data_IF_072691710771
#
_entry.id   IF_072691710771
#
_cell.length_a   1.000
_cell.length_b   1.000
_cell.length_c   1.000
_cell.angle_alpha   90.00
_cell.angle_beta   90.00
_cell.angle_gamma   90.00
#
_symmetry.space_group_name_H-M   'P 1'
#
loop_
_entity.id
_entity.type
_entity.pdbx_description
1 polymer ?
#
# COMPACT_ATOMS: atom_id res chain seq x y z
N UNK A 1 5.07 19.54 23.02
CA UNK A 1 6.27 19.05 24.24
C UNK A 1 5.99 17.64 23.14
N UNK A 2 5.14 17.00 23.35
CA UNK A 2 4.85 16.02 22.20
C UNK A 2 5.36 16.20 20.51
N UNK A 3 4.90 17.25 20.41
CA UNK A 3 5.17 17.84 18.59
C UNK A 3 6.90 17.89 18.47
N UNK A 4 7.75 17.44 19.09
CA UNK A 4 9.20 17.74 18.81
C UNK A 4 9.65 16.35 18.31
N UNK A 5 9.39 15.28 18.19
CA UNK A 5 9.92 14.36 18.08
C UNK A 5 8.84 13.50 17.78
N UNK A 6 8.06 12.94 16.73
CA UNK A 6 7.06 11.67 16.43
C UNK A 6 8.23 11.04 15.70
N UNK A 7 8.67 9.48 15.84
CA UNK A 7 9.24 8.58 15.13
C UNK A 7 8.52 7.42 14.80
N UNK A 8 9.51 6.66 14.14
CA UNK A 8 8.16 5.49 13.80
C UNK A 8 8.22 4.96 15.07
N UNK A 9 8.67 4.82 16.00
CA UNK A 9 8.86 4.09 17.22
C UNK A 9 7.78 4.24 18.07
N UNK A 10 7.55 5.38 18.41
CA UNK A 10 6.64 6.29 19.45
C UNK A 10 4.83 6.43 18.40
N UNK A 11 5.20 6.30 17.09
CA UNK A 11 3.80 6.91 16.66
C UNK A 11 2.29 5.64 17.21
N UNK A 12 2.63 4.60 17.81
CA UNK A 12 1.34 4.42 18.34
C UNK A 12 0.89 4.84 19.08
N UNK A 13 1.47 5.16 20.51
CA UNK A 13 1.36 6.30 21.37
C UNK A 13 1.32 7.05 21.33
N UNK A 14 2.33 8.40 20.59
CA UNK A 14 1.26 9.20 19.81
C UNK A 14 0.08 9.31 19.50
N UNK A 15 -0.08 8.32 18.46
CA UNK A 15 -1.61 7.81 17.60
C UNK A 15 -2.75 7.90 18.15
N UNK A 16 -2.46 7.33 19.56
CA UNK A 16 -3.39 7.25 20.47
C UNK A 16 -3.74 8.21 21.29
N UNK A 17 -2.82 8.93 21.80
CA UNK A 17 -3.34 10.05 22.54
C UNK A 17 -4.07 10.95 21.80
N UNK A 18 -3.21 11.44 19.95
CA UNK A 18 -3.64 12.14 19.43
C UNK A 18 -5.38 11.64 19.12
N UNK A 19 -5.65 10.73 18.62
CA UNK A 19 -6.92 9.87 18.68
C UNK A 19 -8.15 10.61 19.71
N UNK A 20 -7.50 10.34 21.03
CA UNK A 20 -8.61 10.35 22.39
C UNK A 20 -8.40 12.40 22.32
N UNK A 21 -7.44 12.86 22.21
CA UNK A 21 -7.39 14.74 22.07
C UNK A 21 -8.01 15.18 21.15
N UNK A 22 -8.43 14.12 20.14
CA UNK A 22 -9.26 14.39 18.61
C UNK A 22 -8.25 15.70 18.20
N UNK A 23 -6.65 15.26 17.85
CA UNK A 23 -5.84 16.35 17.33
C UNK A 23 -5.54 15.94 16.34
N UNK A 24 -6.19 16.67 15.59
CA UNK A 24 -6.22 16.49 14.22
C UNK A 24 -4.56 16.62 13.61
N UNK A 25 -3.66 17.55 13.94
CA UNK A 25 -2.90 17.93 13.41
C UNK A 25 -1.75 17.16 13.66
N UNK A 26 -1.72 16.63 14.97
CA UNK A 26 -0.76 15.41 15.48
C UNK A 26 -1.18 14.14 14.68
N UNK A 27 -2.58 13.37 14.24
CA UNK A 27 -2.67 12.49 13.34
C UNK A 27 -2.01 12.80 12.31
N UNK A 28 -2.03 13.71 11.67
CA UNK A 28 -1.46 13.95 10.20
C UNK A 28 0.02 13.87 10.23
N UNK A 29 0.41 14.24 11.55
CA UNK A 29 2.07 14.22 11.65
C UNK A 29 2.40 13.32 11.41
N UNK A 30 1.91 11.86 12.66
CA UNK A 30 2.06 10.57 12.60
C UNK A 30 1.36 9.81 11.37
N UNK A 31 0.96 9.88 10.31
CA UNK A 31 0.51 9.78 9.02
C UNK A 31 1.51 9.99 7.89
N UNK A 32 2.09 11.04 8.13
CA UNK A 32 3.47 11.16 7.52
C UNK A 32 4.56 11.03 7.83
N UNK A 33 5.00 10.68 9.10
CA UNK A 33 5.70 9.87 9.33
C UNK A 33 5.56 8.23 8.96
N UNK A 34 4.49 7.50 8.94
CA UNK A 34 3.85 6.38 8.32
C UNK A 34 3.88 6.20 6.84
N UNK A 35 4.08 7.40 6.10
CA UNK A 35 3.86 7.43 4.66
C UNK A 35 5.66 7.06 4.11
N UNK A 36 6.87 7.06 4.74
CA UNK A 36 8.05 6.80 4.68
C UNK A 36 8.01 4.51 4.35
N UNK A 37 7.17 4.60 5.21
CA UNK A 37 7.56 2.84 5.24
C UNK A 37 6.12 2.08 6.22
N UNK A 38 4.72 2.60 5.52
CA UNK A 38 3.87 2.06 6.10
C UNK A 38 3.35 0.32 6.22
N UNK A 39 4.10 -0.24 4.84
CA UNK A 39 3.82 -1.39 4.78
C UNK A 39 4.66 -2.06 6.26
N UNK A 40 5.80 -1.79 6.27
CA UNK A 40 6.90 -2.14 7.72
C UNK A 40 5.88 -1.85 8.86
N UNK A 41 5.25 -0.70 9.10
CA UNK A 41 4.40 -0.67 10.08
C UNK A 41 3.24 -1.33 10.63
N UNK A 42 1.99 -1.63 9.68
CA UNK A 42 1.70 -2.77 9.34
C UNK A 42 1.72 -3.96 10.17
N UNK A 43 2.95 -4.46 9.10
CA UNK A 43 3.37 -6.08 9.33
C UNK A 43 3.93 -6.07 10.69
N UNK A 44 4.42 -5.18 11.72
CA UNK A 44 5.12 -5.04 12.89
C UNK A 44 4.19 -5.28 13.98
N UNK A 45 5.06 -5.93 14.80
CA UNK A 45 3.89 -6.02 16.49
C UNK A 45 3.88 -4.75 16.69
N UNK A 46 4.35 -3.88 16.34
CA UNK A 46 3.88 -2.38 17.47
C UNK A 46 2.42 -1.88 16.75
N UNK A 47 1.87 -2.43 15.88
CA UNK A 47 0.45 -2.22 15.23
C UNK A 47 -0.47 -2.41 16.37
N UNK A 48 -0.33 -3.56 17.11
CA UNK A 48 -1.27 -3.86 18.68
C UNK A 48 -1.08 -2.89 19.87
N UNK A 49 0.32 -2.01 20.11
CA UNK A 49 -0.39 -0.96 20.98
C UNK A 49 -1.14 -0.19 20.91
N UNK A 50 -2.42 0.15 19.68
CA UNK A 50 -3.31 0.65 19.58
C UNK A 50 -4.30 0.11 20.02
N UNK A 51 -5.04 1.62 20.21
CA UNK A 51 -6.58 1.13 20.55
C UNK A 51 -7.22 0.94 19.04
N UNK A 52 -8.80 0.59 19.56
CA UNK A 52 -9.38 0.54 18.57
C UNK A 52 -9.82 1.81 17.52
N UNK A 53 -10.06 3.44 18.23
CA UNK A 53 -10.39 4.31 17.56
C UNK A 53 -9.01 5.04 16.55
N UNK A 54 -7.73 4.85 17.06
CA UNK A 54 -6.63 4.77 16.70
C UNK A 54 -6.17 4.53 15.52
N UNK A 55 -6.70 2.84 15.54
CA UNK A 55 -6.85 1.99 14.54
C UNK A 55 -7.63 3.04 13.33
N UNK A 56 -8.91 2.93 13.56
CA UNK A 56 -9.79 3.00 12.89
C UNK A 56 -9.53 4.85 12.16
N UNK A 57 -9.06 5.86 13.05
CA UNK A 57 -8.55 7.06 12.44
C UNK A 57 -6.97 6.55 11.27
N UNK A 58 -6.50 5.85 11.74
CA UNK A 58 -5.10 4.90 10.91
C UNK A 58 -5.83 4.52 10.17
N UNK A 59 -6.54 3.48 9.51
CA UNK A 59 -7.32 3.20 8.34
C UNK A 59 -7.94 3.91 7.77
N UNK A 60 -8.04 4.76 7.72
CA UNK A 60 -8.82 6.43 7.23
C UNK A 60 -7.96 7.00 6.44
N UNK A 61 -6.55 7.06 6.92
CA UNK A 61 -5.70 7.86 5.95
C UNK A 61 -5.47 6.98 4.82
N UNK A 62 -5.19 7.93 4.04
CA UNK A 62 -4.81 7.46 2.55
C UNK A 62 -3.11 6.89 2.91
N UNK A 63 -3.03 5.83 3.40
CA UNK A 63 -1.10 5.46 3.40
C UNK A 63 -0.61 4.79 2.53
N UNK A 64 0.41 5.19 1.88
CA UNK A 64 0.93 4.31 0.15
C UNK A 64 1.35 3.14 0.52
N UNK A 65 0.23 2.13 0.59
CA UNK A 65 0.94 1.05 1.09
C UNK A 65 1.42 0.16 -0.21
N UNK A 66 2.14 -1.11 -0.20
CA UNK A 66 2.70 -1.49 -1.22
C UNK A 66 1.11 -2.51 -1.95
N UNK A 67 0.22 -2.83 -1.55
CA UNK A 67 -0.91 -3.71 -1.29
C UNK A 67 -2.05 -3.95 -0.52
N UNK A 68 -3.36 -3.68 -0.69
CA UNK A 68 -4.35 -3.74 0.28
C UNK A 68 -4.60 -5.00 1.31
N UNK A 69 -3.76 -5.96 1.00
CA UNK A 69 -3.71 -7.28 0.75
C UNK A 69 -2.33 -6.69 2.61
N UNK A 70 -1.54 -5.80 2.85
CA UNK A 70 -0.89 -5.17 3.88
C UNK A 70 -1.40 -4.81 4.70
N UNK A 71 -2.63 -3.95 4.48
CA UNK A 71 -3.65 -3.66 5.46
C UNK A 71 -4.58 -4.81 6.07
N UNK A 72 -4.90 -5.05 5.20
CA UNK A 72 -5.64 -6.43 5.61
C UNK A 72 -5.01 -7.41 6.88
N UNK A 73 -3.54 -8.26 6.23
CA UNK A 73 -2.81 -8.62 7.24
C UNK A 73 -2.62 -7.52 8.36
N UNK A 74 -2.19 -6.56 8.27
CA UNK A 74 -2.08 -5.44 9.46
C UNK A 74 -3.46 -5.73 11.05
N UNK A 75 -4.96 -5.03 9.93
CA UNK A 75 -5.78 -5.62 11.21
C UNK A 75 -5.97 -7.43 11.55
N UNK A 76 -6.02 -7.90 10.86
CA UNK A 76 -5.76 -9.57 10.96
C UNK A 76 -4.91 -9.96 12.56
N UNK A 77 -3.52 -9.16 12.41
CA UNK A 77 -2.65 -9.02 13.59
C UNK A 77 -2.66 -8.34 14.35
N UNK A 78 -3.40 -6.94 14.26
CA UNK A 78 -3.81 -6.28 15.28
C UNK A 78 -5.22 -6.79 16.40
N UNK A 79 -6.41 -7.35 15.64
CA UNK A 79 -7.53 -8.26 16.10
C UNK A 79 -6.62 -9.22 16.78
N UNK A 80 -6.06 -10.30 16.32
CA UNK A 80 -5.58 -11.38 17.18
C UNK A 80 -5.14 -11.15 18.35
N UNK A 81 -4.23 -9.36 18.38
CA UNK A 81 -3.25 -9.08 19.28
C UNK A 81 -4.21 -8.37 20.62
N UNK A 82 -5.17 -7.86 20.12
CA UNK A 82 -5.95 -7.70 21.01
C UNK A 82 -7.19 -8.12 21.62
N UNK A 83 -7.61 -9.72 20.88
CA UNK A 83 -8.45 -10.61 21.49
C UNK A 83 -7.32 -11.43 22.63
N UNK A 84 -6.36 -11.63 22.26
CA UNK A 84 -4.97 -11.65 22.84
C UNK A 84 -4.92 -11.26 24.64
N UNK A 85 -5.16 -9.92 24.60
CA UNK A 85 -4.86 -8.66 25.35
C UNK A 85 -6.01 -8.70 26.35
N UNK A 86 -7.21 -8.98 25.75
CA UNK A 86 -8.82 -9.55 26.34
C UNK A 86 -9.19 -10.50 27.02
N UNK A 87 -8.14 -11.19 27.16
CA UNK A 87 -7.88 -12.82 27.81
C UNK A 87 -9.16 -13.36 27.15
N UNK A 88 -9.60 -12.96 26.02
CA UNK A 88 -10.77 -13.56 24.91
C UNK A 88 -10.09 -15.13 24.03
N UNK A 89 -11.51 -16.02 24.18
CA UNK A 89 -10.52 -17.40 22.96
C UNK A 89 -10.16 -16.47 21.40
N UNK A 90 -9.39 -16.76 20.98
CA UNK A 90 -9.21 -16.49 19.56
C UNK A 90 -10.35 -17.50 18.67
N UNK A 91 -11.44 -17.44 18.08
CA UNK A 91 -12.47 -18.30 17.38
C UNK A 91 -12.41 -17.49 16.17
N UNK A 92 -12.81 -18.14 14.81
CA UNK A 92 -13.48 -17.66 13.66
C UNK A 92 -14.38 -16.01 13.99
N UNK A 93 -15.43 -16.90 14.69
CA UNK A 93 -16.13 -16.04 15.11
C UNK A 93 -15.95 -14.86 16.00
N UNK A 94 -15.36 -14.97 17.15
CA UNK A 94 -14.60 -13.41 17.81
C UNK A 94 -13.68 -12.83 16.98
N UNK A 95 -12.70 -13.14 15.88
CA UNK A 95 -12.17 -12.52 14.59
C UNK A 95 -13.01 -11.77 13.84
N UNK A 96 -14.18 -12.34 13.57
CA UNK A 96 -14.68 -11.57 12.56
C UNK A 96 -15.34 -10.50 13.65
N UNK A 97 -16.31 -10.35 14.49
CA UNK A 97 -16.26 -9.47 15.02
C UNK A 97 -15.69 -8.61 15.19
N UNK A 98 -14.65 -8.47 15.72
CA UNK A 98 -13.26 -7.42 15.89
C UNK A 98 -13.01 -6.93 14.84
N UNK A 99 -12.75 -7.58 13.69
CA UNK A 99 -12.38 -6.92 12.40
C UNK A 99 -13.38 -6.45 11.33
N UNK A 100 -15.26 -6.81 11.77
CA UNK A 100 -16.17 -6.00 11.05
C UNK A 100 -16.35 -4.88 10.71
N UNK A 101 -15.63 -3.80 11.51
CA UNK A 101 -15.80 -2.64 11.73
C UNK A 101 -14.86 -1.79 10.76
N UNK A 102 -13.78 -2.82 10.50
CA UNK A 102 -12.45 -1.82 9.58
C UNK A 102 -12.82 -2.45 8.27
N UNK A 103 -13.42 -3.21 7.80
CA UNK A 103 -13.61 -3.90 6.89
C UNK A 103 -14.04 -3.15 5.23
N UNK A 104 -14.86 -1.70 5.72
CA UNK A 104 -14.73 -0.58 4.87
C UNK A 104 -14.04 0.15 4.52
N UNK A 105 -12.67 0.10 5.32
CA UNK A 105 -11.52 0.29 4.91
C UNK A 105 -11.00 -0.01 3.98
N UNK A 106 -10.53 -1.46 4.31
CA UNK A 106 -9.51 -2.29 3.29
C UNK A 106 -10.65 -2.32 1.54
N UNK A 107 -9.32 -1.85 0.68
CA UNK A 107 -10.59 -1.76 -0.92
C UNK A 107 -10.07 -3.11 -1.45
N UNK A 108 -10.83 -3.80 -1.34
CA UNK A 108 -10.52 -5.38 -1.48
C UNK A 108 -10.72 -5.02 -2.96
N UNK A 109 -11.41 -4.56 -3.89
CA UNK A 109 -11.59 -4.40 -5.45
C UNK A 109 -10.63 -4.14 -5.71
N UNK A 110 -9.30 -3.97 -5.34
CA UNK A 110 -7.64 -3.28 -6.11
C UNK A 110 -6.62 -4.40 -6.04
N UNK A 111 -6.82 -5.67 -4.98
CA UNK A 111 -6.79 -6.86 -5.20
C UNK A 111 -6.74 -7.69 -6.35
N UNK A 112 -6.03 -8.42 -6.48
CA UNK A 112 -5.39 -9.52 -7.50
C UNK A 112 -6.16 -11.05 -6.99
N UNK A 113 -6.85 -11.38 -7.80
CA UNK A 113 -7.89 -12.66 -7.30
C UNK A 113 -6.71 -13.52 -6.68
N UNK A 114 -5.76 -13.72 -7.36
CA UNK A 114 -4.20 -14.57 -6.25
C UNK A 114 -4.56 -14.07 -4.84
N UNK A 115 -3.80 -12.85 -4.48
CA UNK A 115 -3.55 -11.98 -3.51
C UNK A 115 -5.01 -12.15 -2.52
N UNK A 116 -6.38 -12.51 -2.79
CA UNK A 116 -7.34 -12.50 -2.48
C UNK A 116 -7.36 -14.12 -1.70
N UNK A 117 -7.57 -14.85 -2.71
CA UNK A 117 -7.32 -16.68 -2.38
C UNK A 117 -6.35 -16.87 -1.51
N UNK A 118 -5.20 -16.07 -1.60
CA UNK A 118 -3.82 -16.64 -0.92
C UNK A 118 -3.42 -16.08 0.88
N UNK A 119 -4.16 -14.80 1.01
CA UNK A 119 -4.07 -14.08 1.92
C UNK A 119 -5.34 -13.84 2.62
N UNK A 120 -6.18 -13.44 1.57
CA UNK A 120 -8.12 -13.21 2.34
C UNK A 120 -8.42 -14.65 2.93
N UNK A 121 -8.81 -15.68 2.28
CA UNK A 121 -9.64 -16.62 2.23
C UNK A 121 -9.28 -17.44 3.68
N UNK A 122 -7.66 -17.79 3.74
CA UNK A 122 -7.18 -18.50 4.46
C UNK A 122 -7.81 -18.38 5.99
N UNK A 123 -7.91 -17.09 6.87
CA UNK A 123 -8.75 -16.47 7.78
C UNK A 123 -9.99 -16.80 8.12
N UNK A 124 -11.15 -17.30 6.88
CA UNK A 124 -12.00 -17.77 7.28
C UNK A 124 -13.11 -17.20 8.17
N UNK A 125 -13.02 -15.85 8.14
CA UNK A 125 -13.53 -14.89 8.74
C UNK A 125 -15.06 -14.35 8.03
N UNK A 126 -15.08 -14.60 6.39
CA UNK A 126 -15.85 -14.80 5.71
C UNK A 126 -17.15 -15.54 5.38
N UNK A 127 -18.20 -15.28 4.74
CA UNK A 127 -19.36 -16.03 4.76
C UNK A 127 -18.69 -16.56 2.72
N UNK A 128 -19.81 -17.79 2.62
CA UNK A 128 -19.15 -18.02 0.87
C UNK A 128 -19.89 -16.95 -0.11
N UNK A 129 -21.31 -16.20 0.61
CA UNK A 129 -21.41 -15.59 -0.28
C UNK A 129 -21.23 -14.05 -0.22
N UNK A 130 -20.18 -13.55 1.03
CA UNK A 130 -19.51 -12.97 0.51
C UNK A 130 -18.13 -12.39 -0.24
N UNK A 131 -17.63 -14.26 -0.39
CA UNK A 131 -15.80 -14.45 -0.88
C UNK A 131 -16.92 -14.32 -2.11
N UNK A 132 -18.06 -15.05 -2.65
CA UNK A 132 -18.24 -15.24 -4.07
C UNK A 132 -18.57 -13.55 -4.39
N UNK A 133 -18.76 -12.62 -3.97
CA UNK A 133 -19.72 -11.22 -3.79
C UNK A 133 -18.46 -10.36 -4.75
N UNK A 134 -17.26 -10.84 -3.49
CA UNK A 134 -16.18 -9.64 -3.63
C UNK A 134 -15.49 -10.45 -4.87
N UNK A 135 -15.33 -12.13 -4.96
CA UNK A 135 -14.67 -12.70 -6.60
C UNK A 135 -14.95 -11.76 -7.68
N UNK A 136 -16.54 -11.97 -7.82
CA UNK A 136 -16.61 -11.29 -8.90
C UNK A 136 -16.49 -10.18 -9.23
N UNK A 137 -16.70 -8.93 -7.89
CA UNK A 137 -16.55 -7.91 -8.27
C UNK A 137 -15.28 -7.33 -8.69
N UNK A 138 -14.10 -7.90 -7.99
CA UNK A 138 -12.41 -8.21 -8.90
C UNK A 138 -12.68 -8.48 -10.29
N UNK A 139 -13.37 -9.58 -10.92
CA UNK A 139 -13.01 -10.32 -11.60
C UNK A 139 -13.98 -9.29 -12.52
N UNK A 140 -14.87 -8.23 -12.36
CA UNK A 140 -15.35 -6.94 -13.04
C UNK A 140 -16.49 -7.64 -13.93
N UNK A 141 -17.32 -8.65 -13.31
CA UNK A 141 -18.73 -9.51 -13.63
C UNK A 141 -19.55 -8.12 -13.08
N UNK A 142 -20.74 -7.76 -14.00
CA UNK A 142 -21.31 -7.19 -13.89
C UNK A 142 -22.63 -7.57 -13.14
N UNK A 143 -23.58 -6.81 -12.48
CA UNK A 143 -24.64 -6.58 -12.07
C UNK A 143 -24.61 -7.49 -10.36
N UNK A 144 -23.05 -7.60 -9.83
CA UNK A 144 -23.20 -8.37 -8.28
C UNK A 144 -23.10 -7.23 -7.86
N UNK A 145 -23.93 -7.07 -6.80
CA UNK A 145 -23.72 -5.92 -5.44
C UNK A 145 -22.53 -6.56 -4.83
N UNK A 146 -21.82 -5.55 -4.39
CA UNK A 146 -20.90 -6.16 -3.01
C UNK A 146 -22.30 -6.17 -1.68
N UNK A 147 -21.67 -6.47 -0.71
CA UNK A 147 -22.17 -6.18 0.81
C UNK A 147 -22.30 -4.88 1.17
N UNK A 148 -22.46 -4.15 1.79
CA UNK A 148 -22.27 -2.78 2.66
C UNK A 148 -21.28 -2.38 3.42
N UNK A 149 -21.13 -3.66 3.73
CA UNK A 149 -19.87 -3.96 4.32
C UNK A 149 -18.59 -3.07 4.00
N UNK A 150 -18.43 -3.76 2.88
CA UNK A 150 -17.17 -3.65 2.15
C UNK A 150 -16.98 -2.26 1.24
N UNK A 151 -15.14 -1.96 1.46
CA UNK A 151 -15.51 -0.55 0.72
C UNK A 151 -15.36 -0.53 -0.90
N UNK A 152 -16.43 -0.25 -1.46
CA UNK A 152 -16.61 -0.48 -3.48
C UNK A 152 -15.43 0.42 -3.73
N UNK A 153 -14.28 1.25 -2.90
CA UNK A 153 -12.84 1.62 -3.82
C UNK A 153 -12.45 0.64 -4.79
N UNK A 154 -12.24 1.34 -5.76
CA UNK A 154 -11.19 0.57 -6.78
C UNK A 154 -9.79 1.44 -7.56
N UNK A 155 -9.68 2.36 -6.07
CA UNK A 155 -8.63 2.96 -6.24
C UNK A 155 -7.63 2.61 -5.76
N UNK A 156 -6.37 2.09 -5.73
CA UNK A 156 -5.45 1.94 -5.06
C UNK A 156 -4.65 2.63 -4.24
N UNK A 157 -4.24 2.59 -3.11
CA UNK A 157 -3.72 3.69 -2.02
C UNK A 157 -2.16 4.09 -2.46
N UNK A 158 -1.70 2.79 -3.14
CA UNK A 158 -0.40 3.47 -3.82
C UNK A 158 -0.39 4.50 -5.31
N UNK A 159 -0.62 5.54 -5.12
CA UNK A 159 -0.54 6.44 -5.88
C UNK A 159 0.79 6.61 -5.88
N UNK A 160 1.66 6.00 -7.07
CA UNK A 160 2.93 6.77 -6.92
C UNK A 160 2.73 8.06 -7.10
N UNK A 161 3.52 9.14 -6.77
CA UNK A 161 3.62 10.28 -7.02
C UNK A 161 3.52 10.61 -8.80
N UNK A 162 1.76 10.43 -9.30
CA UNK A 162 2.72 11.35 -10.54
C UNK A 162 3.38 12.21 -10.90
N UNK A 163 3.17 13.11 -9.77
CA UNK A 163 4.40 14.06 -9.45
C UNK A 163 5.74 13.97 -9.43
N UNK A 164 6.14 12.88 -9.69
CA UNK A 164 7.46 12.38 -9.56
C UNK A 164 8.39 11.26 -10.28
N UNK A 165 7.31 11.28 -11.11
CA UNK A 165 7.95 10.79 -12.98
C UNK A 165 8.10 11.85 -13.30
N UNK A 166 8.66 12.93 -13.04
CA UNK A 166 9.11 13.70 -14.29
C UNK A 166 9.83 13.11 -15.13
N UNK A 167 9.49 12.74 -16.06
CA UNK A 167 10.10 11.73 -17.33
C UNK A 167 11.19 12.95 -17.62
N UNK A 168 12.30 12.55 -17.35
CA UNK A 168 13.78 13.07 -17.07
C UNK A 168 13.42 13.10 -19.12
N UNK A 169 13.35 14.17 -19.42
CA UNK A 169 14.33 14.20 -20.62
C UNK A 169 15.57 14.33 -20.70
N UNK A 170 16.03 13.12 -21.51
CA UNK A 170 18.04 13.16 -21.32
C UNK A 170 17.82 13.89 -22.97
N UNK A 171 17.83 15.25 -22.70
CA UNK A 171 17.89 15.69 -23.58
C UNK A 171 19.55 15.39 -23.73
N UNK A 172 20.34 14.85 -24.67
CA UNK A 172 21.30 14.45 -25.18
C UNK A 172 22.22 16.42 -25.13
N UNK A 173 22.93 15.94 -24.09
CA UNK A 173 23.99 17.85 -23.90
C UNK A 173 23.45 18.00 -22.40
N UNK A 174 24.38 17.61 -21.50
CA UNK A 174 24.94 18.62 -20.51
C UNK A 174 24.04 18.61 -19.06
N UNK A 175 23.83 17.46 -18.24
CA UNK A 175 23.03 17.29 -17.00
C UNK A 175 23.78 19.04 -16.24
N UNK A 176 23.68 20.11 -16.38
CA UNK A 176 23.44 20.88 -15.61
C UNK A 176 22.98 20.86 -13.81
N UNK A 177 23.18 20.58 -12.90
CA UNK A 177 22.86 20.73 -12.04
C UNK A 177 21.48 21.36 -11.55
N UNK A 178 20.92 20.62 -10.97
CA UNK A 178 20.03 20.59 -9.47
C UNK A 178 19.18 19.45 -9.24
N UNK A 179 19.43 17.87 -9.00
CA UNK A 179 18.61 17.08 -8.27
C UNK A 179 19.32 15.61 -8.25
N UNK A 180 20.22 14.68 -7.58
CA UNK A 180 21.07 14.03 -7.24
C UNK A 180 20.60 12.68 -7.74
N UNK A 181 20.11 12.73 -8.96
CA UNK A 181 20.54 11.33 -9.44
C UNK A 181 21.20 11.03 -10.72
N UNK A 182 22.58 9.86 -10.40
CA UNK A 182 23.51 9.68 -11.49
C UNK A 182 22.76 8.06 -11.70
N UNK A 183 22.65 8.44 -13.06
CA UNK A 183 22.31 7.43 -13.70
C UNK A 183 24.20 7.27 -14.63
N UNK A 184 24.31 5.57 -14.09
CA UNK A 184 25.44 5.87 -14.99
C UNK A 184 25.45 4.36 -15.55
N UNK A 185 25.51 4.67 -16.93
CA UNK A 185 25.97 3.61 -18.18
C UNK A 185 27.46 2.95 -17.83
N UNK A 186 26.97 1.62 -16.91
CA UNK A 186 28.27 0.50 -16.97
C UNK A 186 28.43 0.06 -18.62
N UNK A 187 27.28 -0.27 -19.25
CA UNK A 187 26.85 -1.21 -20.48
C UNK A 187 26.11 -0.71 -21.50
N UNK A 188 26.13 -0.66 -22.60
CA UNK A 188 24.77 -0.07 -23.16
C UNK A 188 23.23 -0.99 -23.22
N UNK A 189 23.43 -1.74 -22.44
CA UNK A 189 22.22 -2.74 -21.90
C UNK A 189 21.50 -2.65 -20.53
N UNK A 190 22.19 -1.39 -19.82
CA UNK A 190 21.72 -1.61 -18.24
C UNK A 190 21.81 -0.24 -17.81
N UNK A 191 20.63 0.33 -17.67
CA UNK A 191 20.48 1.45 -16.58
C UNK A 191 20.75 1.09 -15.44
N UNK A 192 21.57 1.41 -14.32
CA UNK A 192 21.19 1.46 -13.10
C UNK A 192 21.11 3.13 -12.39
N UNK A 193 20.14 2.93 -11.77
CA UNK A 193 19.51 3.81 -10.86
C UNK A 193 20.43 3.62 -9.82
N UNK A 194 20.85 4.65 -9.08
CA UNK A 194 21.45 4.36 -7.55
C UNK A 194 20.94 4.97 -6.93
N UNK A 195 20.15 4.61 -6.16
CA UNK A 195 19.82 5.28 -4.62
C UNK A 195 20.89 4.50 -3.53
N UNK A 196 20.94 4.79 -2.77
CA UNK A 196 21.41 4.45 -1.41
C UNK A 196 20.77 2.98 -0.91
N UNK A 197 19.88 2.73 -1.23
CA UNK A 197 19.15 2.43 -0.72
C UNK A 197 17.69 1.15 -1.12
N UNK A 198 17.85 1.38 -2.81
CA UNK A 198 16.89 0.36 -3.66
C UNK A 198 17.54 0.17 -4.89
N UNK A 199 17.61 -0.87 -5.23
CA UNK A 199 18.35 -1.04 -6.59
C UNK A 199 16.94 -1.75 -7.42
N UNK A 200 16.66 -0.56 -8.85
CA UNK A 200 15.26 -1.18 -9.89
C UNK A 200 15.96 -2.15 -10.75
N UNK A 201 15.85 -3.49 -10.51
CA UNK A 201 16.34 -3.72 -12.05
C UNK A 201 15.15 -3.61 -12.90
N UNK A 202 15.54 -3.14 -14.42
CA UNK A 202 14.81 -3.05 -15.85
C UNK A 202 15.08 -4.56 -16.19
N UNK A 203 14.28 -5.05 -16.74
CA UNK A 203 14.50 -6.70 -17.93
C UNK A 203 15.16 -6.58 -18.63
N UNK A 204 14.62 -5.60 -19.62
CA UNK A 204 15.07 -5.05 -21.49
C UNK A 204 14.78 -3.92 -21.77
N UNK A 205 15.66 -3.47 -22.67
CA UNK A 205 15.89 -2.83 -23.24
C UNK A 205 15.95 -2.96 -24.93
N UNK A 206 15.33 -3.28 -25.42
CA UNK A 206 15.27 -3.38 -26.75
C UNK A 206 15.19 -2.72 -28.01
N UNK A 207 16.48 -2.21 -27.99
CA UNK A 207 16.49 -0.82 -29.37
C UNK A 207 16.74 -1.69 -30.72
N UNK A 208 15.89 -0.83 -31.43
CA UNK A 208 15.68 -1.00 -32.78
C UNK A 208 15.72 0.35 -33.45
N UNK A 209 16.64 0.59 -34.26
CA UNK A 209 16.17 1.51 -35.16
C UNK A 209 17.12 3.02 -35.35
N UNK A 210 18.23 3.42 -36.29
CA UNK A 210 19.26 4.35 -36.93
C UNK A 210 18.41 5.67 -36.26
N UNK A 211 19.43 6.82 -36.07
CA UNK A 211 19.37 8.35 -35.43
C UNK A 211 18.42 8.84 -36.11
N UNK A 212 17.12 9.39 -35.32
CA UNK A 212 16.39 10.13 -35.56
C UNK A 212 14.64 10.57 -35.11
N UNK A 213 14.32 10.84 -34.25
CA UNK A 213 12.91 11.18 -34.37
C UNK A 213 12.03 10.38 -32.47
N UNK A 214 10.99 10.78 -32.05
CA UNK A 214 10.47 10.89 -30.83
C UNK A 214 10.60 9.41 -30.96
N UNK A 215 10.46 8.20 -29.84
CA UNK A 215 10.12 6.84 -28.97
C UNK A 215 9.54 6.92 -28.16
N UNK A 216 8.32 6.42 -28.07
CA UNK A 216 7.47 5.77 -27.07
C UNK A 216 8.63 5.00 -26.40
N UNK A 217 8.16 4.70 -25.05
CA UNK A 217 8.97 4.00 -23.60
C UNK A 217 8.04 3.12 -23.43
N UNK A 218 8.05 1.70 -23.87
CA UNK A 218 6.96 1.44 -22.74
C UNK A 218 7.69 0.66 -22.03
N UNK A 219 7.16 1.07 -20.83
CA UNK A 219 7.88 -0.25 -19.52
C UNK A 219 7.27 -1.49 -19.65
N UNK A 220 7.66 -2.54 -19.29
CA UNK A 220 7.04 -3.92 -18.94
C UNK A 220 7.81 -4.26 -17.60
N UNK A 221 7.17 -5.26 -16.90
CA UNK A 221 7.59 -6.15 -15.51
C UNK A 221 8.48 -6.84 -16.68
N UNK A 222 8.74 -7.66 -15.13
CA UNK A 222 9.64 -8.93 -15.57
C UNK A 222 9.03 -9.61 -16.49
N UNK A 223 7.56 -9.53 -16.24
CA UNK A 223 6.65 -10.43 -17.28
C UNK A 223 6.71 -10.17 -19.16
N UNK A 224 6.84 -9.00 -19.10
CA UNK A 224 6.74 -8.96 -20.44
C UNK A 224 5.60 -8.04 -20.96
N UNK A 225 4.70 -8.08 -20.51
CA UNK A 225 3.29 -6.97 -20.30
C UNK A 225 3.54 -5.65 -20.39
N UNK A 226 2.90 -5.02 -21.67
CA UNK A 226 3.07 -3.75 -21.89
C UNK A 226 1.38 -3.30 -20.78
N UNK A 227 2.51 -2.03 -20.46
CA UNK A 227 1.21 -1.11 -20.30
C UNK A 227 0.22 -0.58 -21.09
N UNK A 228 -0.86 -1.24 -21.35
CA UNK A 228 -1.90 -0.56 -21.97
C UNK A 228 -2.55 0.73 -21.36
N UNK A 229 -1.98 2.22 -21.91
CA UNK A 229 -2.55 2.93 -21.69
C UNK A 229 -4.32 3.40 -21.36
N UNK A 230 -4.64 3.20 -19.94
CA UNK A 230 -6.01 3.98 -19.75
C UNK A 230 -5.63 5.22 -18.91
#
# INVERSE_FOLDING_TARGET
YLSSEVSAANVPEILNIATLLEDETLINKCAKVLEVSPDAFFLSPTIGSLNSDSLEQLLRQDLPVSSETVIFKGIMNWSRMNLKSKESEITTTSLRQEVNKYLCYVRFLTMSLEDFVRHVLPEKIFTFEEVESIQFNIAGVPEVNLPSLFSTSKENRNRFHKSQLDICRINSGQCTRNTRYYVTLSNPNILTCIQPKSIIYLSKLEYEGNIGYVGTLTVKDSSGLKFRDV
#
